data_IF_713810093511
#
_entry.id   IF_713810093511
#
_cell.length_a   1.000
_cell.length_b   1.000
_cell.length_c   1.000
_cell.angle_alpha   90.00
_cell.angle_beta   90.00
_cell.angle_gamma   90.00
#
_symmetry.space_group_name_H-M   'P 1'
#
loop_
_entity.id
_entity.type
_entity.pdbx_description
1 polymer ?
#
# COMPACT_ATOMS: atom_id res chain seq x y z
N UNK A 1 -8.96 13.59 -5.04
CA UNK A 1 -7.70 14.15 -4.68
C UNK A 1 -6.49 13.14 -5.76
N UNK A 2 -5.31 14.47 -6.24
CA UNK A 2 -4.41 13.20 -7.01
C UNK A 2 -3.57 13.08 -5.85
N UNK A 3 -2.51 12.19 -6.06
CA UNK A 3 -1.94 11.74 -5.08
C UNK A 3 -0.58 12.82 -4.79
N UNK A 4 0.21 13.18 -3.87
CA UNK A 4 1.22 13.63 -3.80
C UNK A 4 2.67 12.58 -4.87
N UNK A 5 3.42 14.05 -4.74
CA UNK A 5 4.33 12.92 -5.85
C UNK A 5 5.46 11.78 -4.85
N UNK A 6 5.47 12.27 -3.86
CA UNK A 6 5.37 10.81 -2.48
C UNK A 6 5.15 10.85 -1.58
N UNK A 7 3.84 10.16 -2.28
CA UNK A 7 2.52 9.08 -1.83
C UNK A 7 2.55 8.08 -2.39
N UNK A 8 1.88 6.95 -1.98
CA UNK A 8 1.22 5.96 -2.27
C UNK A 8 0.31 5.63 -1.90
N UNK A 9 -0.84 4.74 -2.65
CA UNK A 9 -1.93 4.76 -1.99
C UNK A 9 -1.93 2.64 -2.18
N UNK A 10 -2.21 2.11 -0.97
CA UNK A 10 -2.20 0.71 -0.94
C UNK A 10 -3.61 0.27 -0.74
N UNK A 11 -3.30 -0.97 -1.42
CA UNK A 11 -4.70 -2.25 -1.47
C UNK A 11 -4.15 -3.61 -1.13
N UNK A 12 -5.10 -3.61 -0.06
CA UNK A 12 -4.81 -4.89 0.71
C UNK A 12 -5.06 -6.42 -1.00
N UNK A 13 -4.95 -7.39 -1.26
CA UNK A 13 -5.45 -8.02 -1.82
C UNK A 13 -6.60 -8.77 -1.87
N UNK A 14 -7.57 -8.91 -0.42
CA UNK A 14 -8.51 -9.04 -0.25
C UNK A 14 -9.40 -7.88 0.38
N UNK A 15 -9.95 -7.56 -0.73
CA UNK A 15 -11.07 -5.88 -0.83
C UNK A 15 -12.14 -5.91 0.54
N UNK A 16 -12.57 -6.88 0.94
CA UNK A 16 -13.06 -7.24 2.01
C UNK A 16 -12.58 -7.23 3.47
N UNK A 17 -11.85 -7.94 3.61
CA UNK A 17 -10.89 -8.06 4.75
C UNK A 17 -9.28 -7.32 5.04
N UNK A 18 -9.44 -6.00 4.05
CA UNK A 18 -8.06 -5.20 4.15
C UNK A 18 -8.66 -3.43 4.78
N UNK A 19 -7.55 -3.06 5.82
CA UNK A 19 -7.43 -1.61 6.04
C UNK A 19 -6.75 -1.37 6.02
N UNK A 20 -6.80 -0.77 4.82
CA UNK A 20 -5.72 0.08 3.55
C UNK A 20 -6.05 1.43 3.51
N UNK A 21 -5.33 2.24 2.23
CA UNK A 21 -5.56 3.81 1.87
C UNK A 21 -7.07 3.73 1.83
N UNK A 22 -7.84 2.80 1.55
CA UNK A 22 -9.48 3.03 1.30
C UNK A 22 -9.75 3.99 2.83
N UNK A 23 -9.43 3.22 3.79
CA UNK A 23 -9.71 3.91 5.22
C UNK A 23 -8.69 4.80 5.80
N UNK A 24 -7.75 5.06 5.49
CA UNK A 24 -6.61 5.97 5.76
C UNK A 24 -5.81 6.96 4.91
N UNK A 25 -6.18 6.88 3.88
CA UNK A 25 -5.49 7.64 2.83
C UNK A 25 -4.50 7.11 2.29
N UNK A 26 -3.27 7.88 2.10
CA UNK A 26 -2.31 7.49 1.25
C UNK A 26 -1.10 7.57 1.97
N UNK A 27 -0.31 7.02 1.88
CA UNK A 27 0.62 6.72 2.47
C UNK A 27 2.47 7.11 1.95
N UNK A 28 3.25 8.23 3.11
CA UNK A 28 4.13 8.59 2.36
C UNK A 28 5.18 7.53 2.12
N UNK A 29 6.17 7.65 0.98
CA UNK A 29 7.19 6.47 0.88
C UNK A 29 7.80 7.03 1.74
N UNK A 30 8.36 7.44 2.52
CA UNK A 30 9.45 7.45 3.71
C UNK A 30 9.11 6.38 4.66
N UNK A 31 7.79 6.34 4.83
CA UNK A 31 7.34 5.18 5.72
C UNK A 31 6.80 3.91 4.93
N UNK A 32 7.64 3.73 3.22
CA UNK A 32 7.50 2.30 3.24
C UNK A 32 8.78 1.67 3.53
N UNK A 33 8.93 0.72 4.03
CA UNK A 33 9.97 0.17 4.30
C UNK A 33 10.85 -0.56 3.61
N UNK A 34 10.33 -1.45 2.14
CA UNK A 34 10.40 -2.24 1.42
C UNK A 34 9.43 -2.34 0.44
N UNK A 35 9.86 -3.11 -0.47
CA UNK A 35 8.69 -4.28 -1.25
C UNK A 35 9.23 -5.24 -1.35
N UNK A 36 8.05 -6.34 -1.12
CA UNK A 36 7.93 -7.95 -0.43
C UNK A 36 8.31 -7.94 -2.27
N UNK A 37 9.15 -9.01 -2.67
CA UNK A 37 9.72 -9.76 -3.53
C UNK A 37 9.82 -11.51 -3.06
N UNK A 38 8.89 -11.88 -3.84
CA UNK A 38 8.46 -13.20 -2.83
C UNK A 38 9.87 -14.39 -3.36
N UNK A 39 10.26 -15.30 -2.59
CA UNK A 39 11.12 -16.28 -3.24
C UNK A 39 10.75 -17.58 -3.70
N UNK A 40 9.44 -17.80 -3.15
CA UNK A 40 8.76 -19.24 -3.50
C UNK A 40 7.38 -18.65 -3.20
N UNK A 41 6.31 -19.26 -3.90
CA UNK A 41 5.03 -18.83 -4.00
C UNK A 41 4.14 -20.44 -4.13
N UNK A 42 4.75 -21.33 -4.29
CA UNK A 42 4.30 -22.90 -4.36
C UNK A 42 4.59 -23.25 -3.10
#
# INVERSE_FOLDING_TARGET
RALGDNEVFLLGSDKNRSFDSRYFGPVPTQNVIGRLVPLWTE
#
